data_IF_578875253516
#
_entry.id   IF_578875253516
#
_cell.length_a   1.000
_cell.length_b   1.000
_cell.length_c   1.000
_cell.angle_alpha   90.00
_cell.angle_beta   90.00
_cell.angle_gamma   90.00
#
_symmetry.space_group_name_H-M   'P 1'
#
loop_
_entity.id
_entity.type
_entity.pdbx_description
1 polymer ?
#
# COMPACT_ATOMS: atom_id res chain seq x y z
N UNK A 1 -11.43 7.89 8.36
CA UNK A 1 -11.76 7.94 7.14
C UNK A 1 -13.11 6.98 6.62
N UNK A 2 -13.75 7.60 5.74
CA UNK A 2 -15.13 7.35 5.09
C UNK A 2 -14.85 7.76 3.32
N UNK A 3 -15.63 6.80 2.98
CA UNK A 3 -15.66 6.74 1.54
C UNK A 3 -16.96 7.81 0.87
N UNK A 4 -16.89 9.45 0.71
CA UNK A 4 -17.19 10.24 0.34
C UNK A 4 -17.58 10.20 -1.47
N UNK A 5 -18.62 10.71 -2.05
CA UNK A 5 -19.83 10.56 -3.18
C UNK A 5 -18.27 10.94 -3.96
N UNK A 6 -18.06 11.79 -4.38
CA UNK A 6 -16.78 12.35 -4.96
C UNK A 6 -15.91 11.80 -5.57
N UNK A 7 -15.02 11.29 -4.50
CA UNK A 7 -14.39 10.32 -4.78
C UNK A 7 -14.27 9.16 -5.37
N UNK A 8 -15.75 8.14 -5.66
CA UNK A 8 -16.16 7.08 -5.50
C UNK A 8 -15.41 6.68 -7.29
N UNK A 9 -15.54 7.59 -7.97
CA UNK A 9 -14.86 6.75 -9.47
C UNK A 9 -13.58 6.84 -9.14
N UNK A 10 -12.89 7.84 -8.60
CA UNK A 10 -11.34 7.42 -8.81
C UNK A 10 -10.90 7.14 -8.00
N UNK A 11 -11.77 6.15 -6.78
CA UNK A 11 -11.24 5.06 -5.86
C UNK A 11 -11.80 3.50 -6.86
N UNK A 12 -12.02 3.62 -7.32
CA UNK A 12 -12.83 2.28 -8.27
C UNK A 12 -12.02 2.57 -9.96
N UNK A 13 -11.11 3.76 -10.11
CA UNK A 13 -10.29 3.48 -11.31
C UNK A 13 -8.80 3.17 -10.52
N UNK A 14 -8.42 3.35 -9.42
CA UNK A 14 -7.46 2.59 -8.48
C UNK A 14 -7.16 1.27 -8.09
N UNK A 15 -8.69 1.08 -7.69
CA UNK A 15 -8.61 -0.18 -7.37
C UNK A 15 -8.49 -1.61 -8.58
N UNK A 16 -8.70 -0.75 -9.68
CA UNK A 16 -8.47 -2.08 -11.22
C UNK A 16 -7.19 -1.32 -11.30
N UNK A 17 -6.26 -0.91 -10.88
CA UNK A 17 -4.85 -0.79 -11.01
C UNK A 17 -4.07 -1.70 -9.99
N UNK A 18 -4.04 -1.56 -8.55
CA UNK A 18 -3.81 -2.17 -7.57
C UNK A 18 -3.29 -3.83 -8.03
N UNK A 19 -2.20 -4.57 -7.89
CA UNK A 19 -1.90 -5.86 -7.77
C UNK A 19 -2.48 -6.70 -6.95
N UNK A 20 -3.30 -6.52 -5.71
CA UNK A 20 -4.09 -6.87 -4.77
C UNK A 20 -4.96 -7.32 -4.81
N UNK A 21 -6.05 -7.89 -4.88
CA UNK A 21 -7.62 -8.01 -5.03
C UNK A 21 -8.31 -7.54 -3.93
N UNK A 22 -8.81 -6.53 -3.59
CA UNK A 22 -9.76 -6.34 -3.08
C UNK A 22 -10.87 -6.82 -2.69
N UNK A 23 -11.23 -7.20 -1.87
CA UNK A 23 -12.38 -8.51 -1.28
C UNK A 23 -13.65 -7.28 -0.53
N UNK A 24 -13.28 -6.50 0.04
CA UNK A 24 -14.19 -5.77 0.51
C UNK A 24 -15.34 -4.76 -0.29
N UNK A 25 -16.63 -4.55 0.08
CA UNK A 25 -16.83 -3.68 -1.02
C UNK A 25 -16.77 -2.33 -1.22
N UNK A 26 -16.31 -1.76 -2.01
CA UNK A 26 -15.82 -0.30 -2.65
C UNK A 26 -16.79 0.59 -1.68
N UNK A 27 -17.74 0.73 -1.21
CA UNK A 27 -18.84 1.59 -0.28
C UNK A 27 -18.06 1.43 0.70
N UNK A 28 -16.88 0.33 1.44
CA UNK A 28 -16.76 0.24 3.00
C UNK A 28 -15.53 1.27 3.01
N UNK A 29 -14.82 1.68 4.25
CA UNK A 29 -13.70 2.30 4.35
C UNK A 29 -12.71 1.57 4.74
N UNK A 30 -13.01 0.18 5.09
CA UNK A 30 -11.50 -0.89 4.69
C UNK A 30 -10.82 -0.56 3.32
N UNK A 31 -12.00 -1.25 2.29
CA UNK A 31 -11.61 -1.30 0.80
C UNK A 31 -11.00 0.20 0.51
N UNK A 32 -11.14 1.76 1.16
CA UNK A 32 -10.49 2.85 0.10
C UNK A 32 -9.42 2.76 1.36
N UNK A 33 -8.94 2.22 2.47
CA UNK A 33 -7.44 1.98 3.22
C UNK A 33 -7.07 0.88 2.30
N UNK A 34 -7.63 0.29 2.14
CA UNK A 34 -6.52 -0.96 1.48
C UNK A 34 -6.00 -0.68 -0.28
N UNK A 35 -7.06 0.02 -0.92
CA UNK A 35 -7.19 0.67 -2.36
C UNK A 35 -5.25 1.47 -2.00
N UNK A 36 -5.91 2.81 -1.21
CA UNK A 36 -4.75 3.77 -0.81
C UNK A 36 -3.53 3.57 -0.31
N UNK A 37 -3.34 2.56 0.02
CA UNK A 37 -2.25 1.71 0.97
C UNK A 37 -1.48 1.01 -0.68
N UNK A 38 -2.17 0.11 -1.67
CA UNK A 38 -1.79 -0.19 -2.49
C UNK A 38 -1.15 1.03 -3.59
N UNK A 39 -2.24 1.44 -3.99
CA UNK A 39 -1.97 3.06 -4.89
C UNK A 39 -0.92 3.64 -4.11
N UNK A 40 -0.10 3.85 -3.07
CA UNK A 40 0.59 4.72 -2.26
C UNK A 40 1.89 3.33 -2.92
N UNK A 41 2.17 2.17 -2.29
CA UNK A 41 3.19 1.05 -2.97
C UNK A 41 3.75 1.37 -4.27
N UNK A 42 2.22 1.27 -5.19
CA UNK A 42 2.18 1.00 -6.69
C UNK A 42 3.08 2.75 -7.47
N UNK A 43 2.95 3.56 -6.34
CA UNK A 43 3.48 5.26 -7.09
C UNK A 43 2.30 5.73 -7.78
N UNK A 44 1.11 5.58 -7.53
CA UNK A 44 0.07 5.78 -8.13
C UNK A 44 -0.61 7.56 -7.85
N UNK A 45 -0.70 8.26 -9.39
CA UNK A 45 -0.74 9.90 -9.02
C UNK A 45 -2.73 9.54 -8.90
N UNK A 46 -2.95 10.51 -7.69
CA UNK A 46 -4.04 10.84 -7.31
C UNK A 46 -4.84 12.11 -7.81
N UNK A 47 -5.69 12.52 -7.88
CA UNK A 47 -6.31 13.75 -8.50
C UNK A 47 -6.89 14.80 -7.65
N UNK A 48 -7.73 13.84 -6.51
CA UNK A 48 -8.20 14.48 -5.45
C UNK A 48 -7.56 15.17 -4.21
N UNK A 49 -7.05 15.96 -3.61
CA UNK A 49 -6.65 16.47 -2.74
C UNK A 49 -7.06 15.46 -1.46
N UNK A 50 -8.40 15.66 -1.35
CA UNK A 50 -8.77 15.11 -0.33
C UNK A 50 -8.50 13.36 0.03
N UNK A 51 -7.99 12.49 -0.79
CA UNK A 51 -7.31 11.27 -1.24
C UNK A 51 -6.15 11.32 -1.10
N UNK A 52 -4.99 12.19 -1.37
CA UNK A 52 -4.35 12.65 -1.32
C UNK A 52 -3.94 12.63 0.48
N UNK A 53 -4.40 13.28 1.29
CA UNK A 53 -4.78 13.31 2.24
C UNK A 53 -4.62 12.50 3.53
N UNK A 54 -5.72 11.73 3.08
CA UNK A 54 -5.90 10.38 3.37
C UNK A 54 -5.02 9.51 3.11
N UNK A 55 -4.27 9.13 2.29
CA UNK A 55 -3.22 8.48 1.59
C UNK A 55 -2.34 8.91 2.76
N UNK A 56 -1.84 10.13 2.81
CA UNK A 56 -1.12 10.49 3.94
C UNK A 56 -1.15 9.95 5.54
N UNK A 57 -2.39 10.16 5.67
CA UNK A 57 -3.00 9.60 6.83
C UNK A 57 -2.48 8.16 7.01
N UNK A 58 -2.85 7.37 6.09
CA UNK A 58 -2.87 5.40 5.78
C UNK A 58 -1.12 5.40 6.25
N UNK A 59 -0.34 5.78 4.99
CA UNK A 59 0.81 5.15 5.20
C UNK A 59 1.53 5.82 6.14
N UNK A 60 1.50 6.82 6.70
CA UNK A 60 2.22 6.94 8.33
C UNK A 60 2.21 6.22 9.30
N UNK A 61 0.74 5.52 9.07
CA UNK A 61 0.70 4.57 10.35
C UNK A 61 0.39 3.36 10.15
N UNK A 62 0.69 2.95 8.68
CA UNK A 62 0.59 1.41 8.08
C UNK A 62 2.12 0.78 8.82
N UNK A 63 3.12 1.39 8.43
CA UNK A 63 4.23 0.93 8.69
C UNK A 63 4.31 -0.01 9.88
N UNK A 64 4.01 1.67 10.90
CA UNK A 64 3.72 1.03 12.17
C UNK A 64 2.87 -0.20 12.87
N UNK A 65 1.83 -0.02 12.35
CA UNK A 65 0.73 -1.62 12.63
C UNK A 65 1.23 -2.71 11.47
N UNK A 66 1.58 -2.43 10.71
CA UNK A 66 2.62 -3.85 9.84
C UNK A 66 3.48 -4.24 10.90
N UNK A 67 4.55 -3.72 11.44
CA UNK A 67 5.38 -3.86 12.32
C UNK A 67 4.99 -4.42 13.67
N UNK A 68 4.36 -3.65 14.21
CA UNK A 68 3.48 -4.85 15.10
C UNK A 68 3.52 -6.48 14.88
N UNK A 69 1.92 -6.37 13.43
CA UNK A 69 1.58 -7.80 12.88
C UNK A 69 2.97 -8.75 13.09
N UNK A 70 4.04 -7.75 12.27
CA UNK A 70 5.17 -8.91 12.05
C UNK A 70 5.90 -9.58 13.63
N UNK A 71 6.10 -8.67 14.40
CA UNK A 71 6.78 -8.61 15.39
C UNK A 71 5.47 -9.94 16.37
N UNK A 72 4.46 -9.77 16.60
CA UNK A 72 3.28 -10.93 16.83
C UNK A 72 3.43 -11.86 16.00
N UNK A 73 4.04 -11.98 14.80
CA UNK A 73 3.56 -13.35 14.12
C UNK A 73 5.26 -14.10 14.33
N UNK A 74 6.50 -13.27 14.61
CA UNK A 74 7.28 -13.70 15.02
C UNK A 74 7.07 -13.97 16.26
N UNK A 75 6.70 -13.69 17.12
CA UNK A 75 6.55 -14.38 18.75
C UNK A 75 6.10 -15.26 18.77
N UNK A 76 5.13 -15.15 17.64
CA UNK A 76 4.11 -17.04 18.04
C UNK A 76 5.03 -18.10 17.18
N UNK A 77 5.99 -17.44 16.45
CA UNK A 77 6.53 -18.66 15.58
C UNK A 77 5.48 -18.77 14.19
N UNK A 78 4.98 -18.35 13.71
CA UNK A 78 4.35 -17.83 12.67
C UNK A 78 5.16 -17.73 11.37
N UNK A 79 6.03 -18.28 10.95
CA UNK A 79 6.99 -18.12 10.26
C UNK A 79 6.64 -17.42 8.35
N UNK A 80 5.56 -18.33 7.93
CA UNK A 80 5.32 -18.04 6.78
C UNK A 80 4.32 -16.40 6.98
N UNK A 81 3.29 -16.26 8.37
CA UNK A 81 2.86 -14.57 8.39
C UNK A 81 4.27 -13.83 8.52
N UNK A 82 4.90 -14.24 9.37
CA UNK A 82 5.96 -13.15 9.76
C UNK A 82 6.90 -12.69 8.42
N UNK A 83 7.16 -13.63 7.94
CA UNK A 83 7.56 -13.32 6.10
C UNK A 83 7.00 -12.33 5.32
N UNK A 84 5.55 -12.59 5.14
CA UNK A 84 4.56 -11.90 4.62
C UNK A 84 4.27 -10.49 5.50
N UNK A 85 4.11 -10.51 6.55
CA UNK A 85 4.19 -9.42 7.23
C UNK A 85 5.23 -8.61 7.40
N UNK A 86 6.67 -8.82 7.40
CA UNK A 86 8.05 -8.09 6.77
C UNK A 86 7.88 -7.88 5.58
N UNK A 87 7.41 -8.67 4.49
CA UNK A 87 7.55 -8.43 3.18
C UNK A 87 6.60 -7.28 2.83
N UNK A 88 5.30 -6.85 3.65
CA UNK A 88 4.47 -5.72 3.64
C UNK A 88 5.27 -4.54 3.87
N UNK A 89 5.84 -4.56 5.21
CA UNK A 89 6.63 -3.43 5.69
C UNK A 89 7.59 -2.72 4.71
N UNK A 90 8.87 -3.82 4.43
CA UNK A 90 9.52 -3.08 3.31
C UNK A 90 8.89 -2.28 1.96
N UNK A 91 7.48 -3.67 1.41
CA UNK A 91 6.91 -2.54 0.11
C UNK A 91 6.16 -1.14 0.65
N UNK A 92 6.17 -0.62 1.98
CA UNK A 92 5.42 0.24 2.31
C UNK A 92 6.87 1.23 2.74
N UNK A 93 7.56 0.81 3.11
CA UNK A 93 9.01 1.80 3.52
C UNK A 93 9.51 2.17 2.53
N UNK A 94 9.83 1.13 1.34
CA UNK A 94 10.93 1.65 0.20
C UNK A 94 9.29 2.13 -0.90
N UNK A 95 8.15 1.90 -0.68
CA UNK A 95 6.94 2.41 -1.63
C UNK A 95 7.94 1.80 -2.97
N UNK A 96 7.28 0.48 -2.67
CA UNK A 96 7.74 -0.23 -4.34
C UNK A 96 6.70 -2.25 -4.10
N UNK A 97 6.72 -2.54 -4.57
CA UNK A 97 6.04 -4.34 -4.68
C UNK A 97 7.35 -5.13 -4.75
N UNK A 98 7.06 -6.19 -3.86
CA UNK A 98 8.62 -6.94 -4.05
C UNK A 98 9.23 -7.32 -5.11
N UNK A 99 7.77 -7.43 -6.69
CA UNK A 99 7.97 -8.17 -7.87
C UNK A 99 8.76 -7.18 -8.66
N UNK A 100 9.20 -6.06 -8.13
CA UNK A 100 9.78 -5.02 -9.10
C UNK A 100 11.38 -5.20 -8.86
N UNK A 101 11.91 -4.66 -9.74
CA UNK A 101 13.66 -4.89 -9.55
C UNK A 101 14.25 -4.46 -8.33
N UNK A 102 14.92 -4.60 -7.31
CA UNK A 102 15.83 -4.61 -5.96
C UNK A 102 16.24 -3.18 -6.17
N UNK A 103 17.12 -2.51 -7.19
CA UNK A 103 17.71 -1.82 -7.93
C UNK A 103 16.81 -0.22 -8.03
N UNK A 104 15.26 -0.19 -7.42
CA UNK A 104 14.52 0.61 -7.04
C UNK A 104 15.18 1.30 -5.65
N UNK A 105 15.36 0.47 -4.46
CA UNK A 105 16.07 1.33 -3.42
C UNK A 105 17.27 2.40 -3.15
N UNK A 106 18.19 2.30 -4.73
CA UNK A 106 18.89 3.03 -4.75
C UNK A 106 18.50 4.42 -6.01
N UNK A 107 18.75 5.69 -5.12
CA UNK A 107 18.15 7.21 -5.97
C UNK A 107 18.74 7.64 -6.91
N UNK A 108 20.18 7.17 -7.17
CA UNK A 108 21.06 7.50 -8.17
C UNK A 108 21.10 6.37 -9.73
N UNK A 109 19.81 5.48 -9.68
CA UNK A 109 19.91 4.34 -11.03
C UNK A 109 18.51 5.29 -11.90
N UNK A 110 19.23 5.04 -13.26
CA UNK A 110 18.32 5.59 -14.40
C UNK A 110 16.95 4.44 -14.79
N UNK A 111 16.29 5.32 -14.83
CA UNK A 111 15.04 4.22 -14.98
C UNK A 111 14.53 3.40 -15.90
N UNK A 112 15.80 3.75 -16.88
CA UNK A 112 15.83 2.79 -18.05
C UNK A 112 16.29 1.51 -17.51
N UNK A 113 17.04 1.32 -16.27
CA UNK A 113 17.75 0.34 -15.44
C UNK A 113 16.55 -0.24 -14.71
N UNK A 114 15.66 0.61 -14.56
CA UNK A 114 15.06 -0.15 -13.80
C UNK A 114 13.68 -0.75 -13.57
N UNK A 115 13.53 -0.94 -15.27
CA UNK A 115 12.63 -2.29 -16.03
C UNK A 115 12.95 -3.88 -15.32
#
# INVERSE_FOLDING_TARGET
IHVRQEERLELQKLASRVPIPIKESMEEPSAKVNVLLQAYISQLRLEGFALAADTTYVHQSAVRILRALFEVALKRGWAALADKTLTLCLMVERRMWRSQSPLRQFRNIPAIILR
#
